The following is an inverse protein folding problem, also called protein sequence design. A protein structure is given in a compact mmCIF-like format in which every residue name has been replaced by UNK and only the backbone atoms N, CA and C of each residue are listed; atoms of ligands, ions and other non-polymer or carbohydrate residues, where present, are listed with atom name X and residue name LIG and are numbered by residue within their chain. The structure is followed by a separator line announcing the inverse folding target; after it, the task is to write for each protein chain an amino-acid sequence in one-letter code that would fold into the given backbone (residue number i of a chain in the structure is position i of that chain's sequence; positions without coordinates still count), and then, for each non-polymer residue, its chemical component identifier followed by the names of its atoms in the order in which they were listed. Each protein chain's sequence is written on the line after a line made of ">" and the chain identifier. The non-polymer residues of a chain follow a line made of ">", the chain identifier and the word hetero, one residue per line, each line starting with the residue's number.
data_IF_656268185079
#
_entry.id   IF_656268185079
#
_cell.length_a   1.000
_cell.length_b   1.000
_cell.length_c   1.000
_cell.angle_alpha   90.00
_cell.angle_beta   90.00
_cell.angle_gamma   90.00
#
_symmetry.space_group_name_H-M   'P 1'
#
loop_
_entity.id
_entity.type
_entity.pdbx_description
1 polymer ?
#
# COMPACT_ATOMS: atom_id res chain seq x y z
N UNK A 1 -36.24 9.31 -23.95
CA UNK A 1 -34.47 9.52 -23.73
C UNK A 1 -34.16 10.15 -22.27
N UNK A 2 -34.06 9.94 -21.09
CA UNK A 2 -33.68 10.19 -20.11
C UNK A 2 -32.71 10.85 -19.38
N UNK A 3 -32.20 11.56 -19.19
CA UNK A 3 -30.89 12.42 -18.69
C UNK A 3 -30.74 11.75 -17.78
N UNK A 4 -29.64 10.65 -17.34
CA UNK A 4 -29.18 10.55 -15.79
C UNK A 4 -28.17 11.54 -15.54
N UNK A 5 -28.84 12.93 -14.71
CA UNK A 5 -27.93 13.43 -13.99
C UNK A 5 -27.46 13.14 -12.86
N UNK A 6 -26.09 12.66 -12.96
CA UNK A 6 -25.40 12.70 -12.03
C UNK A 6 -24.58 13.85 -11.28
N UNK A 7 -25.74 14.05 -10.10
CA UNK A 7 -25.76 15.28 -9.23
C UNK A 7 -25.20 14.55 -7.89
N UNK A 8 -24.42 13.79 -7.98
CA UNK A 8 -24.18 12.91 -6.35
C UNK A 8 -22.66 12.74 -5.81
N UNK A 9 -21.97 13.18 -7.31
CA UNK A 9 -20.39 13.20 -7.32
C UNK A 9 -19.35 14.30 -6.59
N UNK A 10 -20.41 15.95 -6.47
CA UNK A 10 -19.17 16.70 -5.82
C UNK A 10 -18.96 16.25 -4.50
N UNK A 11 -20.04 15.99 -3.85
CA UNK A 11 -20.34 16.44 -2.15
C UNK A 11 -18.98 15.50 -1.03
N UNK A 12 -18.29 14.25 -1.97
CA UNK A 12 -17.20 13.35 -1.15
C UNK A 12 -16.22 13.93 -1.43
N UNK A 13 -15.47 14.77 -2.49
CA UNK A 13 -14.43 14.90 -3.13
C UNK A 13 -13.81 16.19 -2.14
N UNK A 14 -14.96 17.07 -1.53
CA UNK A 14 -14.42 18.50 -0.87
C UNK A 14 -14.08 17.65 0.62
N UNK A 15 -14.86 17.00 0.96
CA UNK A 15 -14.99 16.29 2.40
C UNK A 15 -13.70 16.12 2.96
N UNK A 16 -12.58 15.65 2.21
CA UNK A 16 -11.10 15.46 2.48
C UNK A 16 -10.06 16.55 1.92
N UNK A 17 -10.30 17.60 0.92
CA UNK A 17 -9.35 18.83 1.06
C UNK A 17 -9.03 19.27 2.38
N UNK A 18 -7.80 19.59 2.82
CA UNK A 18 -7.31 20.15 3.96
C UNK A 18 -7.66 19.02 4.83
N UNK A 19 -7.48 17.33 5.09
CA UNK A 19 -7.70 16.56 5.67
C UNK A 19 -6.78 16.16 6.46
N UNK A 20 -6.12 16.12 7.09
CA UNK A 20 -4.54 15.57 8.05
C UNK A 20 -5.34 14.53 9.08
N UNK A 21 -4.95 13.53 9.17
CA UNK A 21 -4.64 12.47 10.52
C UNK A 21 -3.61 11.53 10.67
N UNK A 22 -3.41 11.53 11.75
CA UNK A 22 -1.96 10.92 12.64
C UNK A 22 -2.42 9.22 13.08
N UNK A 23 -1.96 8.44 13.53
CA UNK A 23 -2.76 7.59 14.36
C UNK A 23 -2.01 5.66 14.37
N UNK A 24 -2.81 4.99 14.77
CA UNK A 24 -1.97 3.84 14.43
C UNK A 24 -3.27 2.91 14.52
N UNK A 25 -2.84 1.36 13.95
CA UNK A 25 -3.61 0.18 14.38
C UNK A 25 -2.77 -0.69 14.61
N UNK A 26 -3.85 -2.13 15.24
CA UNK A 26 -3.91 -3.06 15.53
C UNK A 26 -4.02 -4.13 14.20
N UNK A 27 -3.32 -4.89 14.08
CA UNK A 27 -3.20 -5.31 12.37
C UNK A 27 -3.31 -6.79 13.00
N UNK A 28 -4.00 -7.78 12.13
CA UNK A 28 -4.34 -9.44 12.13
C UNK A 28 -4.33 -9.36 10.46
N UNK A 29 -3.23 -10.40 10.17
CA UNK A 29 -2.94 -10.89 8.77
C UNK A 29 -2.13 -12.33 7.91
N UNK A 30 -2.36 -11.95 7.01
CA UNK A 30 -1.42 -13.42 6.30
C UNK A 30 -0.70 -12.57 5.22
N UNK A 31 0.60 -12.51 4.93
CA UNK A 31 0.97 -12.27 4.24
C UNK A 31 1.42 -13.20 2.90
N UNK A 32 1.81 -12.51 1.51
CA UNK A 32 1.69 -13.58 0.44
C UNK A 32 3.04 -14.53 0.79
N UNK A 33 3.95 -14.29 1.48
CA UNK A 33 5.68 -14.31 1.79
C UNK A 33 5.33 -15.40 3.28
N UNK A 34 4.21 -15.35 3.84
CA UNK A 34 4.31 -16.42 4.84
C UNK A 34 4.32 -17.81 4.92
N UNK A 35 5.22 -18.46 5.90
CA UNK A 35 4.91 -20.13 5.91
C UNK A 35 4.26 -20.17 7.39
N UNK A 36 3.86 -19.32 8.47
CA UNK A 36 3.45 -19.52 9.42
C UNK A 36 1.95 -19.34 9.73
N UNK A 37 1.27 -19.29 8.74
CA UNK A 37 0.03 -18.22 9.02
C UNK A 37 -0.39 -16.85 9.77
N UNK A 38 -1.35 -16.70 10.27
CA UNK A 38 -2.05 -15.63 10.85
C UNK A 38 -1.17 -14.82 12.00
N UNK A 39 -0.92 -13.69 11.66
CA UNK A 39 -0.09 -13.02 12.41
C UNK A 39 -0.70 -11.52 12.86
N UNK A 40 -0.26 -11.18 14.18
CA UNK A 40 -0.73 -10.07 14.70
C UNK A 40 0.05 -9.04 14.42
N UNK A 41 -0.03 -7.92 14.31
CA UNK A 41 0.98 -6.60 14.23
C UNK A 41 0.58 -5.08 14.76
N UNK A 42 1.38 -4.07 14.33
CA UNK A 42 0.76 -2.89 14.67
C UNK A 42 1.56 -2.36 13.12
N UNK A 43 0.16 -0.91 12.93
CA UNK A 43 0.78 -0.30 11.77
C UNK A 43 0.38 1.43 11.67
N UNK A 44 1.65 2.28 11.61
CA UNK A 44 1.17 3.97 11.58
C UNK A 44 0.31 3.73 10.73
N UNK A 45 -0.36 4.99 10.65
CA UNK A 45 -1.63 5.30 9.71
C UNK A 45 -0.98 6.72 9.75
N UNK A 46 -0.54 7.58 8.51
CA UNK A 46 -0.32 8.98 8.64
C UNK A 46 -1.15 9.15 7.38
N UNK A 47 -2.24 9.98 7.11
CA UNK A 47 -2.81 11.01 5.63
C UNK A 47 -2.80 11.89 6.03
N UNK A 48 -2.55 12.61 4.28
CA UNK A 48 -2.45 13.85 4.12
C UNK A 48 -3.05 14.37 3.17
N UNK A 49 -4.06 15.35 2.62
CA UNK A 49 -4.80 15.68 1.41
C UNK A 49 -4.76 17.56 1.08
N UNK A 50 -4.31 18.00 0.47
CA UNK A 50 -4.59 19.30 0.37
C UNK A 50 -4.15 20.01 -1.15
N UNK A 51 -4.42 21.15 -1.54
CA UNK A 51 -3.57 21.73 -2.77
C UNK A 51 -2.25 21.51 -3.12
N UNK A 52 -1.63 21.69 -2.32
CA UNK A 52 -0.11 21.44 -2.22
C UNK A 52 0.74 19.80 -2.23
N UNK A 53 -0.43 19.19 -2.03
CA UNK A 53 0.04 17.41 -1.97
C UNK A 53 -0.68 16.68 -1.62
N UNK A 54 -0.40 15.06 -1.36
CA UNK A 54 -0.71 14.47 -0.23
C UNK A 54 0.29 13.73 0.55
N UNK A 55 -0.42 12.99 1.58
CA UNK A 55 0.38 11.86 2.00
C UNK A 55 -0.47 10.57 2.55
N UNK A 56 -0.02 9.40 1.41
CA UNK A 56 -0.74 8.04 2.13
C UNK A 56 0.08 7.54 2.35
N UNK A 57 0.08 6.99 3.53
CA UNK A 57 0.76 5.94 4.30
C UNK A 57 2.35 6.54 3.90
N UNK A 58 2.96 5.54 3.25
CA UNK A 58 4.88 5.51 3.26
C UNK A 58 4.95 6.91 2.03
N UNK A 59 3.65 7.07 0.76
CA UNK A 59 3.92 7.52 -0.62
C UNK A 59 3.86 9.03 0.13
N UNK A 60 4.70 10.30 -0.07
CA UNK A 60 4.45 11.46 -0.28
C UNK A 60 4.38 11.92 -1.35
N UNK A 61 3.47 13.15 -1.82
CA UNK A 61 3.79 13.86 -3.14
C UNK A 61 3.36 15.22 -2.94
N UNK A 62 4.57 16.11 -3.72
CA UNK A 62 4.43 17.50 -3.33
C UNK A 62 3.61 17.92 -5.02
N UNK A 63 2.58 18.50 -4.67
CA UNK A 63 1.94 18.99 -6.25
C UNK A 63 2.95 20.27 -7.23
N UNK A 64 3.44 19.81 -8.14
CA UNK A 64 4.12 20.94 -9.08
C UNK A 64 2.34 21.75 -9.77
N UNK A 65 1.45 20.52 -10.58
CA UNK A 65 0.48 21.08 -10.80
C UNK A 65 -0.83 20.79 -10.44
N UNK A 66 -1.91 20.84 -10.73
CA UNK A 66 -2.68 20.07 -9.89
C UNK A 66 -3.04 18.33 -10.08
N UNK A 67 -2.39 18.04 -11.04
CA UNK A 67 -2.50 16.31 -11.78
C UNK A 67 -0.75 16.20 -11.79
N UNK A 68 0.28 16.94 -11.31
CA UNK A 68 0.97 16.31 -11.36
C UNK A 68 1.89 16.57 -10.27
N UNK A 69 3.03 15.89 -9.74
CA UNK A 69 3.98 16.41 -8.69
C UNK A 69 5.19 15.60 -8.36
N UNK A 70 6.26 15.67 -7.87
CA UNK A 70 7.10 14.69 -7.35
C UNK A 70 6.52 14.34 -6.18
N UNK A 71 7.26 12.94 -6.11
CA UNK A 71 7.16 12.05 -4.88
C UNK A 71 7.95 11.04 -4.47
N UNK A 72 8.15 11.02 -3.24
CA UNK A 72 8.79 10.29 -2.29
C UNK A 72 8.45 8.94 -1.71
N UNK A 73 8.70 7.71 -1.33
CA UNK A 73 8.11 6.87 -0.97
C UNK A 73 8.64 6.05 -0.24
N UNK A 74 8.59 5.46 1.35
CA UNK A 74 9.72 5.01 1.82
C UNK A 74 9.49 3.30 1.77
N UNK A 75 10.12 2.14 1.12
CA UNK A 75 9.61 1.25 1.06
C UNK A 75 10.07 0.14 2.11
N UNK A 76 9.19 -0.18 3.06
CA UNK A 76 9.80 -1.24 3.91
C UNK A 76 9.50 -2.10 3.31
N UNK A 77 10.66 -3.39 4.63
CA UNK A 77 11.13 -4.54 4.01
C UNK A 77 9.89 -5.25 4.21
N UNK A 78 9.53 -5.75 3.15
CA UNK A 78 8.20 -6.69 2.40
C UNK A 78 8.60 -7.79 3.09
N UNK A 79 10.03 -8.28 2.94
CA UNK A 79 10.42 -9.80 3.18
C UNK A 79 11.23 -9.87 4.39
N UNK A 80 10.49 -10.23 5.17
CA UNK A 80 11.77 -10.03 6.15
C UNK A 80 10.58 -10.91 7.61
N UNK A 81 11.88 -11.61 8.57
CA UNK A 81 10.74 -12.16 9.89
C UNK A 81 10.05 -11.17 10.93
N UNK A 82 10.42 -10.38 10.46
CA UNK A 82 10.16 -8.96 11.90
C UNK A 82 8.74 -8.85 11.02
N UNK A 83 8.20 -8.85 9.91
CA UNK A 83 6.68 -8.54 9.49
C UNK A 83 6.34 -9.52 8.52
N UNK A 84 6.54 -10.58 8.26
CA UNK A 84 5.91 -11.44 7.76
C UNK A 84 6.14 -13.07 7.85
N UNK A 85 6.75 -13.56 8.70
CA UNK A 85 7.10 -15.40 8.95
C UNK A 85 7.67 -15.87 7.97
N UNK A 86 8.55 -15.16 7.12
CA UNK A 86 9.52 -15.74 5.68
C UNK A 86 9.40 -17.50 6.44
N UNK A 87 10.08 -18.19 5.46
CA UNK A 87 10.31 -19.30 5.68
C UNK A 87 11.91 -19.17 5.98
N UNK A 88 12.36 -19.88 7.18
CA UNK A 88 13.24 -19.87 7.62
C UNK A 88 14.80 -20.49 6.82
N UNK A 89 15.49 -19.65 6.84
CA UNK A 89 16.86 -19.43 5.93
C UNK A 89 16.53 -18.70 4.94
N UNK A 90 15.94 -17.92 4.91
CA UNK A 90 15.56 -16.71 3.72
C UNK A 90 16.18 -15.70 4.55
N UNK A 91 16.79 -14.95 3.49
CA UNK A 91 17.50 -13.66 4.37
C UNK A 91 16.25 -12.46 3.91
N UNK A 92 16.19 -11.76 5.33
CA UNK A 92 15.42 -10.22 5.42
C UNK A 92 15.95 -9.38 4.24
N UNK A 93 14.65 -8.73 3.07
CA UNK A 93 15.54 -7.55 2.34
C UNK A 93 15.22 -6.24 3.18
N UNK A 94 16.36 -5.45 2.51
CA UNK A 94 16.20 -4.09 2.68
C UNK A 94 15.99 -2.91 2.22
N UNK A 95 14.89 -2.31 3.50
CA UNK A 95 13.88 -1.12 3.23
C UNK A 95 14.60 -0.12 2.32
N UNK A 96 13.73 0.62 1.37
CA UNK A 96 14.73 1.45 0.39
C UNK A 96 14.01 2.26 0.41
N UNK A 97 14.30 3.42 -0.15
CA UNK A 97 13.80 5.20 -0.32
C UNK A 97 13.92 5.47 -1.56
N UNK A 98 12.53 5.70 -2.23
CA UNK A 98 12.68 5.81 -3.49
C UNK A 98 11.72 7.52 -3.57
N UNK A 99 12.28 7.85 -5.21
CA UNK A 99 11.95 9.24 -5.40
C UNK A 99 11.22 8.92 -7.12
N UNK A 100 10.36 10.04 -7.40
CA UNK A 100 9.42 9.54 -8.59
C UNK A 100 8.55 10.68 -8.49
N UNK A 101 7.32 10.11 -9.66
CA UNK A 101 6.71 11.35 -9.99
C UNK A 101 5.21 10.75 -9.91
N UNK A 102 4.06 11.53 -9.67
CA UNK A 102 3.31 11.17 -9.60
C UNK A 102 1.91 12.04 -11.07
N UNK A 103 0.83 11.50 -11.55
CA UNK A 103 -0.25 12.11 -12.39
C UNK A 103 -1.38 11.49 -11.83
N UNK A 104 -2.30 12.55 -11.28
CA UNK A 104 -2.92 12.08 -10.81
C UNK A 104 -3.47 13.00 -9.24
N UNK A 105 -4.34 12.35 -8.41
CA UNK A 105 -4.65 12.80 -7.12
C UNK A 105 -4.83 11.77 -5.88
N UNK A 106 -4.83 12.27 -5.38
CA UNK A 106 -4.79 11.04 -4.07
C UNK A 106 -5.71 9.66 -4.32
N UNK A 107 -6.63 9.87 -4.89
CA UNK A 107 -7.77 8.92 -4.95
C UNK A 107 -7.49 8.05 -6.21
N UNK A 108 -6.88 8.56 -7.67
CA UNK A 108 -6.60 8.49 -8.45
C UNK A 108 -5.62 8.99 -9.20
N UNK A 109 -4.49 8.04 -9.21
CA UNK A 109 -2.99 8.43 -9.50
C UNK A 109 -2.25 6.99 -10.17
N UNK A 110 -1.33 7.30 -11.29
CA UNK A 110 -0.39 6.41 -11.70
C UNK A 110 0.99 7.11 -10.90
N UNK A 111 1.96 6.61 -10.32
CA UNK A 111 3.03 6.99 -9.37
C UNK A 111 4.30 6.15 -10.29
N UNK A 112 5.46 6.84 -10.41
CA UNK A 112 6.67 5.91 -10.90
C UNK A 112 7.51 6.67 -9.73
N UNK A 113 8.30 5.37 -9.26
CA UNK A 113 9.17 5.29 -8.15
C UNK A 113 10.57 4.85 -8.38
N UNK A 114 11.53 4.87 -8.08
CA UNK A 114 12.77 4.55 -8.47
C UNK A 114 13.88 4.74 -7.25
N UNK A 115 14.42 3.36 -7.15
CA UNK A 115 15.52 3.16 -5.86
C UNK A 115 16.76 4.72 -5.85
N UNK A 116 16.83 5.03 -4.73
CA UNK A 116 17.56 6.17 -4.55
C UNK A 116 18.54 6.10 -3.51
N UNK A 117 18.63 4.88 -2.78
CA UNK A 117 19.26 4.30 -1.85
C UNK A 117 20.43 2.89 -1.85
N UNK A 118 20.13 2.70 -3.27
CA UNK A 118 21.01 1.81 -4.20
C UNK A 118 20.85 0.31 -3.60
N UNK A 119 19.66 0.13 -2.77
CA UNK A 119 19.72 -1.40 -2.58
C UNK A 119 18.86 -2.23 -3.75
N UNK A 120 18.27 -1.76 -4.51
CA UNK A 120 17.88 -2.60 -5.43
C UNK A 120 17.94 -1.95 -6.82
N UNK A 121 18.39 -0.91 -7.17
CA UNK A 121 18.25 -0.09 -8.23
C UNK A 121 17.11 -0.16 -9.29
N UNK A 122 16.04 -0.44 -8.81
CA UNK A 122 15.00 -0.87 -9.54
C UNK A 122 13.69 0.12 -9.27
N UNK A 123 12.64 0.03 -9.93
CA UNK A 123 11.68 0.66 -10.34
C UNK A 123 10.52 0.47 -10.00
N UNK A 124 9.56 0.69 -9.55
CA UNK A 124 7.60 0.43 -9.66
C UNK A 124 6.68 1.96 -10.76
N UNK A 125 5.92 0.96 -10.95
CA UNK A 125 4.65 1.71 -11.07
C UNK A 125 3.55 1.44 -10.84
N UNK A 126 2.93 2.45 -9.94
CA UNK A 126 1.83 2.11 -9.19
C UNK A 126 0.33 2.81 -9.79
N UNK A 127 -0.63 2.18 -10.30
CA UNK A 127 -2.17 2.47 -11.18
C UNK A 127 -3.03 2.50 -9.53
N UNK A 128 -3.26 3.44 -8.56
CA UNK A 128 -4.06 3.54 -7.36
C UNK A 128 -5.53 4.02 -8.37
N UNK A 129 -6.41 3.07 -7.76
CA UNK A 129 -7.98 3.69 -8.31
C UNK A 129 -8.43 3.53 -6.68
N UNK A 130 -9.07 4.62 -5.72
CA UNK A 130 -10.25 4.73 -5.18
C UNK A 130 -10.91 5.86 -5.03
N UNK A 131 -12.35 5.66 -4.04
CA UNK A 131 -13.24 6.73 -3.86
C UNK A 131 -13.69 6.26 -2.46
N UNK A 132 -13.69 8.12 -1.46
CA UNK A 132 -14.31 8.14 -0.45
C UNK A 132 -16.22 8.02 -1.10
N UNK A 133 -17.07 7.28 0.00
CA UNK A 133 -18.38 7.07 -0.36
C UNK A 133 -18.86 7.56 1.15
N UNK A 134 -19.93 9.10 1.36
CA UNK A 134 -20.22 8.52 2.65
C UNK A 134 -21.89 7.48 2.66
N UNK A 135 -22.13 7.11 3.43
CA UNK A 135 -22.59 5.95 4.33
C UNK A 135 -24.33 6.52 4.97
N UNK A 136 -25.19 5.76 4.42
CA UNK A 136 -26.40 5.84 5.65
C UNK A 136 -25.84 6.36 7.04
N UNK A 137 -24.97 5.42 7.53
CA UNK A 137 -24.60 5.75 8.70
C UNK A 137 -24.29 6.97 8.81
N UNK A 138 -24.79 7.79 9.86
CA UNK A 138 -23.96 9.41 10.53
C UNK A 138 -22.20 8.81 10.45
N UNK A 139 -21.81 9.58 10.47
CA UNK A 139 -20.14 9.59 10.58
C UNK A 139 -19.22 8.67 10.04
N UNK A 140 -20.16 7.93 9.41
CA UNK A 140 -19.00 6.67 8.72
C UNK A 140 -19.17 6.86 6.89
N UNK A 141 -17.63 6.66 6.71
CA UNK A 141 -17.37 6.76 5.04
C UNK A 141 -16.51 5.90 5.29
N UNK A 142 -16.58 5.42 3.99
CA UNK A 142 -15.92 4.45 2.93
C UNK A 142 -15.32 4.48 1.91
N UNK A 143 -14.22 3.88 2.18
CA UNK A 143 -12.87 4.17 0.59
C UNK A 143 -12.68 2.48 0.16
N UNK A 144 -13.55 2.04 -0.85
CA UNK A 144 -12.84 1.04 -1.41
C UNK A 144 -11.70 1.83 -2.60
N UNK A 145 -10.47 0.99 -2.25
CA UNK A 145 -9.52 1.17 -3.62
C UNK A 145 -9.39 -0.20 -4.30
N UNK A 146 -8.69 -0.31 -5.47
CA UNK A 146 -7.83 -1.11 -6.29
C UNK A 146 -6.39 -0.59 -6.28
N UNK A 147 -5.38 -0.84 -6.63
CA UNK A 147 -4.11 -0.98 -7.20
C UNK A 147 -3.58 -2.09 -8.13
N UNK A 148 -2.53 -1.93 -8.66
CA UNK A 148 -2.26 -2.50 -9.67
C UNK A 148 -0.24 -1.65 -9.78
N UNK A 149 0.63 -2.81 -9.11
CA UNK A 149 2.33 -2.50 -9.28
C UNK A 149 2.50 -3.10 -9.91
N UNK A 150 3.37 -2.29 -11.23
CA UNK A 150 4.66 -3.34 -11.41
C UNK A 150 5.72 -2.85 -11.39
N UNK A 151 6.49 -3.53 -10.98
CA UNK A 151 8.15 -4.18 -10.29
C UNK A 151 8.81 -4.56 -11.51
N UNK A 152 9.54 -3.91 -11.73
CA UNK A 152 10.52 -4.10 -12.68
C UNK A 152 11.63 -5.43 -12.47
N UNK A 153 12.70 -5.74 -13.10
CA UNK A 153 13.52 -7.14 -13.28
C UNK A 153 14.53 -7.28 -11.81
N UNK A 154 14.96 -5.77 -11.59
CA UNK A 154 15.23 -5.26 -10.57
C UNK A 154 15.11 -5.18 -8.89
N UNK A 155 13.81 -4.87 -8.84
CA UNK A 155 13.48 -4.44 -8.13
C UNK A 155 12.26 -6.18 -7.59
N UNK A 156 12.23 -6.86 -8.33
CA UNK A 156 11.45 -7.98 -8.73
C UNK A 156 12.70 -9.43 -7.88
N UNK A 157 13.61 -9.06 -8.75
CA UNK A 157 14.96 -9.99 -8.22
C UNK A 157 15.50 -9.83 -6.75
N UNK A 158 15.14 -8.29 -5.76
CA UNK A 158 15.64 -7.80 -4.33
C UNK A 158 14.39 -8.67 -3.79
N UNK A 159 13.02 -8.23 -4.42
CA UNK A 159 11.80 -9.32 -3.50
C UNK A 159 11.80 -10.55 -3.21
N UNK A 160 12.13 -11.27 -5.00
CA UNK A 160 11.06 -12.18 -4.89
C UNK A 160 12.79 -13.63 -5.66
N UNK A 161 14.32 -13.04 -5.38
CA UNK A 161 14.89 -14.24 -5.68
C UNK A 161 15.33 -15.12 -4.92
N UNK A 162 15.71 -16.21 -4.95
CA UNK A 162 16.38 -17.08 -3.88
C UNK A 162 17.75 -17.07 -4.25
N UNK A 163 18.45 -16.92 -3.62
CA UNK A 163 20.08 -17.31 -3.44
C UNK A 163 20.48 -18.81 -3.79
N UNK A 164 21.52 -19.31 -4.11
CA UNK A 164 22.01 -20.41 -4.09
C UNK A 164 22.19 -20.77 -2.21
N UNK A 165 22.54 -20.15 -1.65
CA UNK A 165 23.10 -19.89 0.07
C UNK A 165 21.24 -20.02 0.79
N UNK A 166 20.34 -19.50 0.15
CA UNK A 166 19.22 -19.11 1.08
C UNK A 166 18.61 -20.28 0.12
N UNK A 167 18.32 -21.17 -0.57
CA UNK A 167 18.31 -22.38 -1.37
C UNK A 167 18.77 -23.85 -0.31
N UNK A 168 20.35 -23.41 -0.45
CA UNK A 168 20.65 -24.78 0.71
C UNK A 168 19.99 -24.67 2.30
N UNK A 169 20.11 -23.06 2.75
CA UNK A 169 19.64 -23.02 4.28
C UNK A 169 18.10 -23.34 4.61
N UNK A 170 16.83 -22.88 3.59
CA UNK A 170 15.39 -23.01 3.84
C UNK A 170 15.02 -23.90 3.14
N UNK A 171 15.78 -25.21 2.03
CA UNK A 171 15.43 -26.14 0.88
C UNK A 171 14.32 -26.05 -0.12
N UNK A 172 14.22 -24.36 -0.36
CA UNK A 172 13.64 -23.96 -1.40
C UNK A 172 14.45 -23.73 -2.66
N UNK A 173 13.64 -23.97 -3.77
CA UNK A 173 14.71 -23.77 -5.17
C UNK A 173 15.24 -22.77 -5.87
N UNK A 174 16.30 -22.86 -5.84
CA UNK A 174 16.88 -20.86 -6.28
C UNK A 174 15.61 -20.80 -7.69
N UNK A 175 15.95 -19.49 -7.33
CA UNK A 175 14.97 -18.73 -8.38
C UNK A 175 15.73 -17.37 -8.36
N UNK A 176 15.55 -16.84 -9.96
CA UNK A 176 15.89 -15.62 -10.17
C UNK A 176 14.62 -15.23 -10.47
N UNK A 177 14.65 -13.91 -9.64
CA UNK A 177 13.07 -13.08 -10.51
C UNK A 177 13.17 -12.10 -11.48
N UNK A 178 12.15 -12.03 -12.18
CA UNK A 178 11.82 -11.60 -14.09
C UNK A 178 10.88 -10.66 -13.22
N UNK A 179 10.50 -9.85 -14.27
CA UNK A 179 9.14 -8.62 -13.55
C UNK A 179 8.03 -8.94 -13.06
N UNK A 180 7.94 -8.57 -11.88
CA UNK A 180 6.95 -9.00 -11.30
C UNK A 180 5.17 -8.20 -11.31
N UNK A 181 3.77 -8.20 -11.20
CA UNK A 181 2.74 -7.89 -11.03
C UNK A 181 1.77 -7.96 -9.74
N UNK A 182 1.78 -6.83 -8.91
CA UNK A 182 0.89 -7.07 -7.89
C UNK A 182 -0.16 -6.38 -7.68
N UNK A 183 -0.89 -7.05 -7.13
CA UNK A 183 -2.92 -6.93 -7.60
C UNK A 183 -3.42 -6.19 -5.87
N UNK A 184 -3.75 -5.14 -5.67
CA UNK A 184 -4.34 -5.30 -4.22
C UNK A 184 -5.95 -4.44 -4.43
N UNK A 185 -6.15 -4.98 -3.43
CA UNK A 185 -7.79 -4.43 -3.37
C UNK A 185 -8.36 -4.38 -1.65
N UNK A 186 -9.23 -3.27 -1.73
CA UNK A 186 -9.49 -2.93 0.24
C UNK A 186 -10.22 -1.94 0.14
N UNK A 187 -10.39 -2.15 1.10
CA UNK A 187 -11.76 -1.08 2.06
C UNK A 187 -11.48 -0.06 2.95
N UNK A 188 -11.52 0.94 3.45
CA UNK A 188 -11.00 1.71 4.49
C UNK A 188 -12.19 2.59 4.98
N UNK A 189 -12.58 2.15 6.59
CA UNK A 189 -13.47 2.61 6.98
C UNK A 189 -13.04 3.56 7.55
N UNK A 190 -13.62 4.90 7.48
CA UNK A 190 -13.15 5.97 8.70
C UNK A 190 -14.54 6.23 9.65
N UNK A 191 -14.83 6.07 10.87
CA UNK A 191 -15.39 6.76 11.64
C UNK A 191 -15.54 7.63 12.84
N UNK A 192 -15.73 9.30 12.75
CA UNK A 192 -15.65 10.66 12.97
C UNK A 192 -16.19 10.31 14.59
N UNK A 193 -15.94 9.81 15.98
CA UNK A 193 -15.86 9.61 17.24
C UNK A 193 -16.04 10.79 17.94
N UNK A 194 -15.70 12.16 16.91
CA UNK A 194 -15.32 13.29 17.43
C UNK A 194 -14.91 14.18 16.45
N UNK A 195 -15.39 15.72 16.97
CA UNK A 195 -14.11 16.70 15.84
C UNK A 195 -12.68 16.06 15.81
N UNK A 196 -11.95 15.51 16.49
CA UNK A 196 -10.77 15.24 16.36
C UNK A 196 -10.20 13.87 16.82
N UNK A 197 -11.31 13.12 16.69
CA UNK A 197 -10.65 11.48 17.10
C UNK A 197 -11.48 10.46 15.71
N UNK A 198 -10.87 9.78 15.01
CA UNK A 198 -11.14 8.70 14.14
C UNK A 198 -11.21 7.48 14.82
N UNK A 199 -11.80 6.37 14.31
CA UNK A 199 -11.93 5.32 14.45
C UNK A 199 -11.31 4.64 12.99
N UNK A 200 -10.56 4.06 12.73
CA UNK A 200 -10.12 3.84 11.27
C UNK A 200 -10.16 1.94 11.42
N UNK A 201 -10.80 1.45 10.23
CA UNK A 201 -11.09 0.01 10.13
C UNK A 201 -10.18 -0.41 8.93
N UNK A 202 -9.15 -1.13 8.37
CA UNK A 202 -8.59 -1.66 7.09
C UNK A 202 -8.91 -3.25 6.66
N UNK A 203 -9.36 -3.63 5.47
CA UNK A 203 -9.31 -4.42 5.23
C UNK A 203 -8.57 -4.69 3.71
N UNK A 204 -7.66 -5.42 3.37
CA UNK A 204 -7.01 -5.27 2.10
C UNK A 204 -6.73 -6.80 2.03
N UNK A 205 -6.81 -6.90 0.60
CA UNK A 205 -6.16 -9.13 0.08
C UNK A 205 -5.09 -7.98 -0.98
N UNK A 206 -4.14 -8.73 -1.16
CA UNK A 206 -3.24 -8.73 -2.32
C UNK A 206 -2.39 -9.86 -2.70
N UNK A 207 -2.11 -9.85 -4.00
CA UNK A 207 -1.75 -10.80 -4.78
C UNK A 207 -0.60 -10.72 -5.76
N UNK A 208 0.31 -11.16 -5.53
CA UNK A 208 1.58 -11.62 -6.25
C UNK A 208 2.01 -12.56 -7.69
N UNK A 209 1.80 -12.16 -8.90
CA UNK A 209 1.83 -12.72 -9.96
C UNK A 209 3.20 -12.98 -10.36
N UNK A 210 3.84 -13.69 -9.86
CA UNK A 210 5.44 -14.33 -9.51
C UNK A 210 5.38 -15.77 -9.62
N UNK A 211 6.04 -16.63 -10.05
CA UNK A 211 6.29 -17.98 -10.03
C UNK A 211 7.46 -18.16 -8.57
N UNK A 212 8.00 -17.21 -7.81
CA UNK A 212 8.85 -17.76 -6.66
C UNK A 212 8.42 -18.32 -5.67
N UNK A 213 9.38 -19.55 -5.45
CA UNK A 213 8.98 -20.36 -4.13
C UNK A 213 9.00 -19.57 -2.89
N UNK A 214 9.59 -18.17 -2.81
CA UNK A 214 9.10 -17.68 -1.72
C UNK A 214 7.50 -17.17 -1.27
N UNK A 215 6.50 -17.37 -1.83
CA UNK A 215 5.54 -17.01 -2.70
C UNK A 215 4.49 -18.12 -2.11
N UNK A 216 4.43 -18.29 -0.47
CA UNK A 216 4.05 -19.57 -0.09
C UNK A 216 2.25 -19.39 -0.19
N UNK A 217 1.81 -18.36 -0.20
CA UNK A 217 0.23 -18.29 -0.19
C UNK A 217 -0.01 -17.48 -1.45
N UNK A 218 -1.30 -17.90 -2.18
CA UNK A 218 -1.84 -17.37 -3.60
C UNK A 218 -1.91 -15.60 -3.41
N UNK A 219 -2.91 -15.88 -1.76
CA UNK A 219 -3.77 -14.65 -1.76
C UNK A 219 -3.30 -13.96 -0.15
N UNK A 220 -3.08 -13.10 -0.01
CA UNK A 220 -2.26 -12.10 1.41
C UNK A 220 -3.78 -11.54 1.71
N UNK A 221 -3.69 -11.29 3.10
CA UNK A 221 -4.65 -10.59 3.61
C UNK A 221 -4.64 -9.81 4.73
N UNK A 222 -5.17 -8.71 5.18
CA UNK A 222 -4.80 -7.59 5.97
C UNK A 222 -6.18 -7.19 6.46
N UNK A 223 -6.29 -7.65 8.10
CA UNK A 223 -7.69 -6.20 8.66
C UNK A 223 -6.99 -5.44 9.79
N UNK A 224 -6.81 -4.18 9.68
CA UNK A 224 -6.58 -3.56 10.59
C UNK A 224 -7.75 -2.44 11.63
N UNK A 225 -7.71 -2.82 12.87
CA UNK A 225 -8.24 -2.05 13.44
C UNK A 225 -7.59 -0.68 14.55
N UNK A 226 -7.90 0.73 14.07
CA UNK A 226 -6.91 1.11 15.16
C UNK A 226 -7.86 3.22 15.26
N UNK A 227 -7.20 3.66 15.95
CA UNK A 227 -7.74 5.58 16.27
C UNK A 227 -6.51 6.49 15.52
N UNK A 228 -6.91 7.12 15.24
CA UNK A 228 -6.25 8.86 14.60
C UNK A 228 -6.56 10.18 15.06
N UNK A 229 -5.89 10.59 15.37
CA UNK A 229 -6.21 12.11 15.44
C UNK A 229 -6.18 12.80 14.14
N UNK A 230 -7.59 13.79 13.99
CA UNK A 230 -7.48 14.54 13.17
C UNK A 230 -7.47 16.13 13.30
N UNK A 231 -6.56 16.26 12.46
CA UNK A 231 -6.44 18.20 12.30
C UNK A 231 -7.18 18.44 11.90
#
# INVERSE_FOLDING_TARGET
>A
MGTLTLSGQAYSQDKFKDFTFIGGALTVGESVFSDKGTRVGAEPYLFHNSDYGFIDGSLANYSLLPWFGISGNLRLSEVSDDFGDIPDGIDNRDSSGELGVTFGTVGARLTYLHDVTNKHDGYEIQLHLGRAFDTPISNLTLSPYVQVNYRDDKLSNHLYSISQAEATASGLARFDADETWVYQGGIIALYDVSEHLLAISKFEIEHHDSNSPLIQNDLGWKFGLGVAYKF
#
